data_IF_301732976988
#
_entry.id   IF_301732976988
#
_cell.length_a   1.000
_cell.length_b   1.000
_cell.length_c   1.000
_cell.angle_alpha   90.00
_cell.angle_beta   90.00
_cell.angle_gamma   90.00
#
_symmetry.space_group_name_H-M   'P 1'
#
loop_
_entity.id
_entity.type
_entity.pdbx_description
1 polymer ?
#
# COMPACT_ATOMS: atom_id res chain seq x y z
N UNK A 1 -1.05 -12.29 -3.72
CA UNK A 1 -1.63 -10.80 -3.76
C UNK A 1 -3.00 -11.64 -3.15
N UNK A 2 -3.63 -10.67 -2.16
CA UNK A 2 -5.21 -10.78 -1.05
C UNK A 2 -5.80 -9.78 -1.77
N UNK A 3 -7.06 -10.51 -2.07
CA UNK A 3 -8.27 -9.30 -2.13
C UNK A 3 -8.51 -8.03 -1.24
N UNK A 4 -8.49 -6.70 -2.07
CA UNK A 4 -8.75 -5.44 -0.77
C UNK A 4 -10.62 -5.24 -1.27
N UNK A 5 -11.22 -4.76 -0.39
CA UNK A 5 -12.88 -4.43 -0.22
C UNK A 5 -13.06 -3.40 -0.07
N UNK A 6 -14.25 -2.84 -0.97
CA UNK A 6 -14.14 -1.21 -0.13
C UNK A 6 -15.21 -1.52 1.02
N UNK A 7 -16.00 -2.14 1.42
CA UNK A 7 -16.85 -2.46 3.11
C UNK A 7 -16.56 -3.96 2.37
N UNK A 8 -17.05 -4.56 3.51
CA UNK A 8 -17.33 -5.91 4.15
C UNK A 8 -18.95 -6.47 4.33
N UNK A 9 -19.79 -5.23 4.56
CA UNK A 9 -21.38 -5.47 5.33
C UNK A 9 -21.98 -6.27 4.06
N UNK A 10 -21.56 -6.64 2.74
CA UNK A 10 -21.98 -7.42 2.00
C UNK A 10 -21.90 -8.72 2.03
N UNK A 11 -20.74 -9.02 2.23
CA UNK A 11 -19.95 -10.50 2.56
C UNK A 11 -20.41 -10.88 3.49
N UNK A 12 -20.57 -10.19 5.08
CA UNK A 12 -21.39 -10.80 6.04
C UNK A 12 -22.74 -11.16 5.63
N UNK A 13 -23.89 -9.93 4.92
CA UNK A 13 -25.24 -10.37 4.67
C UNK A 13 -25.30 -11.78 3.69
N UNK A 14 -24.12 -11.80 2.92
CA UNK A 14 -24.12 -12.83 1.59
C UNK A 14 -23.54 -14.44 2.52
N UNK A 15 -22.97 -14.46 3.84
CA UNK A 15 -22.67 -15.55 5.03
C UNK A 15 -23.92 -15.68 5.57
N UNK A 16 -24.60 -14.18 5.87
CA UNK A 16 -25.70 -15.21 7.10
C UNK A 16 -26.77 -15.61 5.22
N UNK A 17 -27.40 -14.96 4.53
CA UNK A 17 -28.14 -15.43 3.93
C UNK A 17 -27.86 -16.94 3.27
N UNK A 18 -26.60 -17.54 2.81
CA UNK A 18 -26.23 -18.05 1.68
C UNK A 18 -25.84 -19.63 2.42
N UNK A 19 -25.23 -19.42 3.75
CA UNK A 19 -24.31 -20.26 4.28
C UNK A 19 -25.14 -20.65 6.06
N UNK A 20 -26.76 -20.01 6.11
CA UNK A 20 -26.98 -19.46 7.24
C UNK A 20 -25.64 -19.32 8.47
N UNK A 21 -24.61 -18.72 8.35
CA UNK A 21 -23.74 -18.44 9.35
C UNK A 21 -24.38 -16.90 9.86
N UNK A 22 -25.30 -16.97 10.79
CA UNK A 22 -25.33 -16.28 12.28
C UNK A 22 -24.25 -14.95 12.40
N UNK A 23 -24.81 -13.87 12.81
CA UNK A 23 -24.20 -12.53 13.12
C UNK A 23 -23.30 -13.18 14.76
N UNK A 24 -23.76 -13.86 15.56
CA UNK A 24 -23.60 -14.46 16.77
C UNK A 24 -22.22 -15.19 16.45
N UNK A 25 -22.35 -16.33 15.75
CA UNK A 25 -21.36 -17.23 15.07
C UNK A 25 -20.54 -16.72 14.46
N UNK A 26 -20.35 -15.79 13.69
CA UNK A 26 -19.30 -14.78 13.01
C UNK A 26 -18.73 -14.08 14.00
N UNK A 27 -19.04 -12.94 15.15
CA UNK A 27 -18.53 -12.65 16.07
C UNK A 27 -17.73 -13.35 16.98
N UNK A 28 -18.19 -14.86 17.78
CA UNK A 28 -17.56 -15.61 18.34
C UNK A 28 -16.14 -15.98 17.33
N UNK A 29 -16.11 -16.37 16.41
CA UNK A 29 -14.66 -16.80 15.36
C UNK A 29 -13.82 -15.45 15.31
N UNK A 30 -14.67 -13.92 14.85
CA UNK A 30 -13.76 -12.81 15.12
C UNK A 30 -12.79 -12.75 16.44
N UNK A 31 -13.99 -12.74 17.47
CA UNK A 31 -13.16 -13.02 18.83
C UNK A 31 -12.04 -14.33 19.20
N UNK A 32 -12.39 -15.10 18.51
CA UNK A 32 -11.41 -16.19 18.91
C UNK A 32 -10.04 -15.99 18.05
N UNK A 33 -10.29 -15.60 16.69
CA UNK A 33 -8.89 -15.21 16.62
C UNK A 33 -8.02 -14.09 17.06
N UNK A 34 -8.53 -12.82 17.50
CA UNK A 34 -8.01 -11.74 18.42
C UNK A 34 -7.24 -12.77 19.61
N UNK A 35 -8.25 -14.10 20.37
CA UNK A 35 -7.56 -14.69 21.34
C UNK A 35 -6.31 -15.23 21.23
N UNK A 36 -6.26 -15.96 20.17
CA UNK A 36 -5.35 -16.87 19.67
C UNK A 36 -4.32 -16.07 19.16
N UNK A 37 -4.55 -14.91 18.47
CA UNK A 37 -2.99 -13.86 18.65
C UNK A 37 -2.60 -13.30 19.89
N UNK A 38 -3.58 -13.06 20.77
CA UNK A 38 -2.72 -12.48 22.04
C UNK A 38 -2.37 -13.63 22.57
N UNK A 39 -2.97 -15.06 22.87
CA UNK A 39 -2.32 -16.14 23.29
C UNK A 39 -1.35 -17.35 22.98
N UNK A 40 -0.57 -16.53 21.23
CA UNK A 40 0.56 -16.77 20.72
C UNK A 40 1.45 -16.11 21.29
N UNK A 41 1.33 -14.86 21.20
CA UNK A 41 2.47 -13.96 21.55
C UNK A 41 2.52 -13.29 22.90
N UNK A 42 1.95 -13.95 23.90
CA UNK A 42 1.26 -12.95 25.37
C UNK A 42 1.38 -13.91 26.16
N UNK A 43 2.47 -13.86 27.77
CA UNK A 43 2.48 -14.98 28.93
C UNK A 43 1.02 -14.39 29.32
N UNK A 44 0.37 -15.64 30.19
CA UNK A 44 -1.01 -15.89 31.00
C UNK A 44 -0.28 -14.91 31.68
N UNK A 45 -1.49 -14.08 32.37
CA UNK A 45 -1.76 -13.09 33.47
C UNK A 45 -1.22 -11.82 33.37
N UNK A 46 -0.66 -11.40 31.83
CA UNK A 46 -0.91 -10.20 31.39
C UNK A 46 -1.61 -9.01 31.60
N UNK A 47 -1.58 -8.12 31.93
CA UNK A 47 -2.90 -7.45 32.17
C UNK A 47 -3.42 -6.39 30.91
N UNK A 48 -4.80 -6.89 30.69
CA UNK A 48 -5.25 -6.17 29.40
C UNK A 48 -6.46 -4.96 29.64
N UNK A 49 -6.26 -4.13 28.93
CA UNK A 49 -7.34 -3.67 28.67
C UNK A 49 -8.17 -3.24 27.40
N UNK A 50 -9.42 -3.84 27.68
CA UNK A 50 -10.43 -4.38 26.25
C UNK A 50 -11.22 -2.80 26.38
N UNK A 51 -10.98 -2.15 25.22
CA UNK A 51 -12.11 -0.70 25.43
C UNK A 51 -13.61 -0.88 24.24
N UNK A 52 -14.48 -1.14 24.87
CA UNK A 52 -15.63 -1.27 23.83
C UNK A 52 -16.58 -0.51 23.85
N UNK A 53 -16.66 0.26 22.57
CA UNK A 53 -17.83 0.88 21.56
C UNK A 53 -19.18 0.34 22.01
N UNK A 54 -20.30 0.90 21.06
CA UNK A 54 -21.22 0.65 21.63
C UNK A 54 -22.56 -0.03 20.37
N UNK A 55 -21.40 -0.38 18.91
CA UNK A 55 -22.19 -1.08 18.72
C UNK A 55 -21.38 -2.52 18.17
N UNK A 56 -21.46 -3.11 16.86
CA UNK A 56 -20.75 -4.58 16.82
C UNK A 56 -18.89 -5.02 16.98
N UNK A 57 -18.45 -4.10 17.65
CA UNK A 57 -17.23 -3.72 17.11
C UNK A 57 -16.74 -3.87 18.61
N UNK A 58 -17.96 -2.77 19.52
CA UNK A 58 -17.64 -3.35 20.86
C UNK A 58 -18.47 -4.84 21.52
N UNK A 59 -19.04 -5.24 20.75
CA UNK A 59 -19.62 -6.98 21.04
C UNK A 59 -18.45 -7.29 20.74
N UNK A 60 -17.54 -7.48 19.95
CA UNK A 60 -16.16 -8.25 19.77
C UNK A 60 -15.16 -8.46 20.96
N UNK A 61 -15.39 -7.47 21.24
CA UNK A 61 -14.70 -6.98 22.16
C UNK A 61 -14.94 -7.41 23.76
N UNK A 62 -16.57 -7.58 24.13
CA UNK A 62 -16.83 -7.85 24.86
C UNK A 62 -16.69 -9.17 25.05
N UNK A 63 -16.89 -10.16 23.92
CA UNK A 63 -16.61 -11.52 23.53
C UNK A 63 -15.43 -12.10 23.81
N UNK A 64 -14.42 -11.15 23.05
CA UNK A 64 -13.09 -11.34 23.60
C UNK A 64 -12.38 -11.34 25.04
N UNK A 65 -13.12 -10.35 25.90
CA UNK A 65 -12.53 -10.13 27.38
C UNK A 65 -13.74 -11.48 27.88
N UNK A 66 -14.46 -12.23 27.68
CA UNK A 66 -15.15 -13.34 27.96
C UNK A 66 -14.13 -14.99 27.36
N UNK A 67 -13.43 -14.66 26.15
CA UNK A 67 -12.35 -15.48 26.28
C UNK A 67 -11.14 -15.46 27.09
N UNK A 68 -10.65 -14.43 27.47
CA UNK A 68 -9.32 -14.25 27.42
C UNK A 68 -9.49 -14.13 29.49
N UNK A 69 -10.26 -14.14 30.04
CA UNK A 69 -10.74 -13.68 31.59
C UNK A 69 -10.30 -14.97 32.45
N UNK A 70 -9.56 -16.23 32.12
CA UNK A 70 -9.42 -17.07 32.92
C UNK A 70 -7.88 -17.34 32.63
N UNK A 71 -7.40 -16.50 31.58
CA UNK A 71 -5.86 -16.90 31.52
C UNK A 71 -5.10 -15.55 32.16
N UNK A 72 -5.94 -14.24 31.43
CA UNK A 72 -5.08 -12.72 31.52
C UNK A 72 -5.94 -12.19 32.83
N UNK A 73 -5.13 -10.81 33.06
CA UNK A 73 -5.79 -10.06 34.22
C UNK A 73 -6.80 -9.22 32.88
N UNK A 74 -7.82 -9.09 33.06
CA UNK A 74 -8.57 -8.88 31.61
C UNK A 74 -9.59 -7.94 32.71
N UNK A 75 -9.56 -6.28 32.30
CA UNK A 75 -10.60 -5.06 32.58
C UNK A 75 -11.23 -4.93 31.43
N UNK A 76 -12.80 -4.79 31.22
CA UNK A 76 -13.80 -3.90 30.41
C UNK A 76 -13.74 -2.60 30.77
N UNK A 77 -13.63 -2.01 29.90
CA UNK A 77 -13.91 -0.52 29.68
C UNK A 77 -15.10 -0.40 28.49
N UNK A 78 -16.13 -0.15 29.09
CA UNK A 78 -17.34 0.34 28.28
C UNK A 78 -18.00 2.39 28.26
N UNK A 79 -17.30 3.04 27.80
CA UNK A 79 -17.06 4.09 28.07
C UNK A 79 -18.87 4.79 27.77
N UNK A 80 -18.88 4.17 26.58
CA UNK A 80 -20.47 4.95 26.28
C UNK A 80 -21.53 3.85 26.33
N UNK A 81 -21.51 2.98 27.00
CA UNK A 81 -22.55 1.69 27.23
C UNK A 81 -22.81 1.03 25.81
N UNK A 82 -23.68 0.20 25.64
CA UNK A 82 -24.00 -0.97 24.64
C UNK A 82 -25.26 -0.57 23.73
N UNK A 83 -25.61 -0.76 22.71
CA UNK A 83 -26.57 -0.38 22.06
C UNK A 83 -26.79 -1.67 21.00
N UNK A 84 -25.76 -2.17 19.77
CA UNK A 84 -25.87 -3.00 19.32
C UNK A 84 -26.98 -4.09 19.94
N UNK A 85 -27.35 -5.33 19.18
CA UNK A 85 -28.32 -6.12 19.86
C UNK A 85 -27.27 -7.29 20.54
N UNK A 86 -26.11 -7.33 19.79
CA UNK A 86 -25.18 -8.35 19.87
C UNK A 86 -24.53 -7.98 20.70
N UNK A 87 -24.12 -6.09 21.33
CA UNK A 87 -23.05 -5.99 22.41
C UNK A 87 -24.04 -5.77 23.64
N UNK A 88 -25.20 -6.23 23.51
CA UNK A 88 -26.10 -6.37 24.64
C UNK A 88 -25.94 -7.43 25.19
N UNK A 89 -26.54 -8.26 24.07
CA UNK A 89 -25.92 -10.31 24.51
C UNK A 89 -24.81 -10.51 25.15
N UNK A 90 -23.41 -10.13 24.48
CA UNK A 90 -22.56 -10.51 24.73
C UNK A 90 -22.22 -9.50 26.44
N UNK A 91 -22.89 -8.24 26.50
CA UNK A 91 -22.15 -8.01 28.11
C UNK A 91 -23.19 -8.57 28.86
N UNK A 92 -24.13 -8.82 28.40
CA UNK A 92 -25.15 -10.22 29.62
C UNK A 92 -24.43 -11.35 29.85
N UNK A 93 -23.44 -11.77 28.74
CA UNK A 93 -22.84 -12.87 28.93
C UNK A 93 -21.58 -13.07 29.97
N UNK A 94 -20.66 -11.80 29.81
CA UNK A 94 -19.66 -11.20 30.34
C UNK A 94 -20.10 -10.77 31.65
N UNK A 95 -21.16 -10.49 32.14
CA UNK A 95 -21.65 -10.48 33.50
C UNK A 95 -22.39 -11.42 34.25
N UNK A 96 -22.69 -12.06 33.64
CA UNK A 96 -22.99 -13.70 34.33
C UNK A 96 -21.36 -14.71 34.33
N UNK A 97 -20.53 -13.99 34.27
CA UNK A 97 -18.88 -14.62 34.22
C UNK A 97 -18.30 -13.63 35.45
N UNK A 98 -18.80 -12.56 35.37
CA UNK A 98 -18.05 -11.71 36.44
C UNK A 98 -17.05 -11.22 36.15
N UNK A 99 -17.20 -10.74 34.45
CA UNK A 99 -16.27 -9.92 33.93
C UNK A 99 -15.91 -9.25 35.15
N UNK A 100 -14.47 -8.47 34.81
CA UNK A 100 -14.28 -6.90 35.75
C UNK A 100 -14.59 -5.90 34.51
N UNK A 101 -15.21 -5.56 35.01
CA UNK A 101 -16.00 -4.14 34.33
C UNK A 101 -15.48 -2.59 34.62
N UNK A 102 -14.78 -1.92 34.11
CA UNK A 102 -14.02 -1.03 35.23
C UNK A 102 -14.76 0.80 34.96
N UNK A 103 -14.29 2.00 35.70
CA UNK A 103 -14.54 3.18 35.42
C UNK A 103 -13.79 3.91 35.19
N UNK A 104 -12.48 3.55 35.52
CA UNK A 104 -11.43 4.33 35.35
C UNK A 104 -9.60 3.42 34.52
N UNK A 105 -9.20 4.19 33.43
CA UNK A 105 -8.29 3.60 33.02
C UNK A 105 -6.74 3.74 33.72
N UNK A 106 -6.03 2.23 34.32
CA UNK A 106 -4.84 2.56 34.69
C UNK A 106 -3.87 1.90 33.83
N UNK A 107 -2.91 1.59 34.37
CA UNK A 107 -1.64 1.20 33.37
C UNK A 107 -1.67 -0.47 33.31
N UNK A 108 -2.14 -0.63 32.04
CA UNK A 108 -2.01 -1.54 31.66
C UNK A 108 -0.63 -2.04 30.36
N UNK A 109 -0.26 -3.97 29.67
CA UNK A 109 0.81 -4.24 28.93
C UNK A 109 -0.03 -4.01 27.49
N UNK A 110 -1.66 -4.80 27.92
CA UNK A 110 -1.70 -4.62 26.20
C UNK A 110 -3.24 -3.59 26.05
N UNK A 111 -3.43 -2.80 25.15
CA UNK A 111 -4.47 -2.26 25.12
C UNK A 111 -5.21 -2.80 23.81
N UNK A 112 -6.20 -2.79 23.63
CA UNK A 112 -7.75 -3.71 22.68
C UNK A 112 -8.55 -2.54 22.40
N UNK A 113 -8.68 -1.79 21.33
CA UNK A 113 -9.59 -0.58 20.80
C UNK A 113 -10.79 -1.47 19.79
N UNK A 114 -11.46 -1.18 20.42
CA UNK A 114 -12.95 -2.01 19.69
C UNK A 114 -13.99 -1.01 20.23
N UNK A 115 -13.66 0.28 20.24
CA UNK A 115 -14.26 1.45 20.04
C UNK A 115 -15.36 1.71 18.64
N UNK A 116 -14.38 1.70 17.40
CA UNK A 116 -15.17 1.89 16.19
C UNK A 116 -14.90 0.88 15.22
N UNK A 117 -15.08 -0.07 14.33
CA UNK A 117 -14.65 -0.65 13.26
C UNK A 117 -14.53 0.46 11.98
N UNK A 118 -15.02 -0.76 11.05
CA UNK A 118 -15.11 -0.09 9.59
C UNK A 118 -16.37 0.95 9.45
N UNK A 119 -17.36 0.96 10.20
CA UNK A 119 -18.41 1.59 10.39
C UNK A 119 -18.24 3.02 10.38
N UNK A 120 -17.11 3.56 10.71
CA UNK A 120 -17.21 4.92 11.23
C UNK A 120 -17.11 5.81 9.93
N UNK A 121 -18.57 6.46 10.23
CA UNK A 121 -19.03 7.64 8.94
C UNK A 121 -19.09 9.31 9.29
N UNK A 122 -18.61 9.49 10.55
CA UNK A 122 -19.03 10.49 11.22
C UNK A 122 -17.48 11.40 11.85
N UNK A 123 -17.33 12.33 12.02
CA UNK A 123 -16.40 12.85 13.12
C UNK A 123 -16.78 11.93 14.53
N UNK A 124 -15.72 12.10 14.99
CA UNK A 124 -15.50 11.93 16.73
C UNK A 124 -15.76 12.86 17.56
N UNK A 125 -16.46 12.75 18.31
CA UNK A 125 -16.61 14.14 19.41
C UNK A 125 -15.87 13.73 20.51
N UNK A 126 -15.74 14.84 21.36
CA UNK A 126 -14.89 15.54 22.38
C UNK A 126 -14.62 14.29 23.35
N UNK A 127 -15.21 13.56 23.87
CA UNK A 127 -15.26 12.60 24.17
C UNK A 127 -14.29 11.58 24.41
N UNK A 128 -14.76 10.85 22.61
CA UNK A 128 -13.83 9.88 22.10
C UNK A 128 -12.68 10.56 21.85
N UNK A 129 -12.62 11.59 21.30
CA UNK A 129 -10.93 12.42 20.83
C UNK A 129 -10.11 12.16 22.09
N UNK A 130 -10.47 12.63 23.16
CA UNK A 130 -9.78 12.57 24.78
C UNK A 130 -9.49 11.28 25.02
N UNK A 131 -10.78 10.21 24.72
CA UNK A 131 -10.02 8.82 25.32
C UNK A 131 -9.18 8.03 24.08
N UNK A 132 -9.81 8.36 22.72
CA UNK A 132 -8.37 8.12 22.23
C UNK A 132 -6.99 8.52 22.54
N UNK A 133 -6.97 10.12 22.65
CA UNK A 133 -5.37 10.16 23.27
C UNK A 133 -5.23 9.55 24.50
N UNK A 134 -5.93 9.09 25.33
CA UNK A 134 -5.63 8.59 26.28
C UNK A 134 -4.93 7.56 26.24
N UNK A 135 -5.90 6.79 25.81
CA UNK A 135 -5.22 5.38 24.78
C UNK A 135 -3.69 5.27 24.56
N UNK A 136 -3.51 6.41 23.23
CA UNK A 136 -2.48 6.72 22.84
C UNK A 136 -0.81 6.92 23.73
N UNK A 137 -1.84 7.34 24.92
CA UNK A 137 -0.37 7.76 25.65
C UNK A 137 0.00 6.66 26.66
N UNK A 138 -0.60 5.44 26.71
CA UNK A 138 -0.03 4.41 27.30
C UNK A 138 0.80 3.47 26.75
N UNK A 139 1.84 3.25 27.98
CA UNK A 139 3.31 2.37 27.18
C UNK A 139 2.22 1.13 27.54
N UNK A 140 1.70 0.98 26.38
CA UNK A 140 1.60 -0.78 26.01
C UNK A 140 1.32 -1.06 25.12
N UNK A 141 1.30 -2.70 24.62
CA UNK A 141 1.35 -3.11 23.27
C UNK A 141 -0.60 -2.64 23.03
N UNK A 142 -0.49 -2.35 21.51
CA UNK A 142 -1.95 -1.81 21.15
C UNK A 142 -2.15 -2.17 19.77
N UNK A 143 -3.46 -2.88 20.06
CA UNK A 143 -4.16 -3.84 18.89
C UNK A 143 -5.65 -3.38 18.81
N UNK A 144 -5.80 -2.64 17.55
CA UNK A 144 -7.00 -2.49 17.35
C UNK A 144 -7.76 -3.97 16.61
N UNK A 145 -8.97 -3.65 16.96
CA UNK A 145 -10.02 -4.65 16.32
C UNK A 145 -10.83 -3.92 15.33
N UNK A 146 -10.86 -4.74 13.91
CA UNK A 146 -11.50 -4.33 12.90
C UNK A 146 -10.43 -2.90 12.10
N UNK A 147 -10.62 -2.08 12.16
CA UNK A 147 -10.14 -0.53 11.96
C UNK A 147 -9.73 0.27 12.66
N UNK A 148 -8.77 0.56 13.58
CA UNK A 148 -8.24 1.67 14.66
C UNK A 148 -9.37 2.49 14.73
N UNK A 149 -9.55 2.88 16.03
CA UNK A 149 -10.66 3.76 15.65
C UNK A 149 -10.18 5.12 15.44
N UNK A 150 -10.97 6.12 14.70
CA UNK A 150 -10.60 7.11 14.11
C UNK A 150 -10.33 7.37 12.76
N UNK A 151 -9.91 6.27 12.36
CA UNK A 151 -9.84 6.18 10.68
C UNK A 151 -11.52 5.56 10.10
N UNK A 152 -12.04 6.75 9.37
CA UNK A 152 -13.13 6.98 8.66
C UNK A 152 -13.44 5.72 7.47
N UNK A 153 -14.38 5.07 7.11
CA UNK A 153 -14.93 4.10 5.63
C UNK A 153 -14.07 4.96 4.91
N UNK A 154 -13.68 5.63 4.33
CA UNK A 154 -12.35 6.32 3.15
C UNK A 154 -10.78 5.75 3.57
N UNK A 155 -10.95 5.70 4.75
CA UNK A 155 -9.42 5.61 5.27
C UNK A 155 -8.76 6.91 5.42
N UNK A 156 -9.97 7.68 6.16
CA UNK A 156 -9.27 9.50 6.64
C UNK A 156 -9.22 9.40 7.85
N UNK A 157 -8.50 10.41 8.21
CA UNK A 157 -8.51 10.59 9.64
C UNK A 157 -8.65 12.08 10.15
N UNK A 158 -9.87 12.93 10.36
CA UNK A 158 -9.90 14.06 10.36
C UNK A 158 -9.42 14.84 11.76
N UNK A 159 -9.39 13.73 12.64
CA UNK A 159 -9.12 14.59 13.79
C UNK A 159 -7.88 13.52 14.89
N UNK A 160 -7.88 12.72 14.98
CA UNK A 160 -6.92 12.05 15.93
C UNK A 160 -7.79 10.22 15.33
N UNK A 161 -6.79 9.26 15.25
CA UNK A 161 -6.84 7.73 15.52
C UNK A 161 -6.13 7.39 16.94
N UNK A 162 -6.73 5.88 16.86
CA UNK A 162 -5.68 4.90 17.80
C UNK A 162 -4.51 4.47 17.05
N UNK A 163 -3.34 4.73 17.33
CA UNK A 163 -2.15 4.01 17.51
C UNK A 163 -2.13 2.82 17.38
N UNK A 164 -2.09 1.94 16.25
CA UNK A 164 -2.06 0.31 16.84
C UNK A 164 -0.76 -0.09 16.16
N UNK A 165 -0.13 -1.06 17.22
CA UNK A 165 1.03 -2.01 16.82
C UNK A 165 0.58 -3.21 16.26
N UNK A 166 -0.52 -3.24 16.18
CA UNK A 166 -1.55 -4.49 15.18
C UNK A 166 -2.75 -4.24 14.69
N UNK A 167 -3.59 -4.71 13.82
CA UNK A 167 -4.70 -4.56 13.82
C UNK A 167 -5.30 -6.17 13.00
N UNK A 168 -6.17 -6.62 13.68
CA UNK A 168 -7.17 -7.74 13.29
C UNK A 168 -8.32 -7.72 12.79
N UNK A 169 -8.33 -7.28 11.41
CA UNK A 169 -9.33 -6.74 10.25
C UNK A 169 -10.28 -7.86 10.46
N UNK A 170 -11.83 -7.76 10.30
CA UNK A 170 -12.65 -8.91 10.47
C UNK A 170 -12.78 -9.65 9.18
N UNK A 171 -12.44 -10.96 8.79
CA UNK A 171 -13.42 -11.27 7.43
C UNK A 171 -12.34 -10.98 6.08
N UNK A 172 -12.06 -9.93 5.56
CA UNK A 172 -11.49 -9.72 4.63
C UNK A 172 -10.38 -8.21 4.78
N UNK A 173 -9.74 -7.87 4.00
CA UNK A 173 -8.60 -6.44 4.08
C UNK A 173 -10.04 -5.28 3.66
N UNK A 174 -9.77 -4.50 4.35
CA UNK A 174 -10.79 -2.92 3.49
C UNK A 174 -9.27 -2.04 3.04
N UNK A 175 -9.80 -1.54 2.02
CA UNK A 175 -9.69 -0.14 1.63
C UNK A 175 -8.72 0.76 2.44
N UNK A 176 -9.56 1.04 3.31
CA UNK A 176 -9.31 1.94 4.40
C UNK A 176 -8.51 1.68 5.33
N UNK A 177 -7.90 0.73 5.26
CA UNK A 177 -6.62 0.57 6.17
C UNK A 177 -5.05 0.95 5.26
N UNK A 178 -5.11 0.80 4.03
CA UNK A 178 -4.49 1.05 2.83
C UNK A 178 -4.19 2.45 2.33
N UNK A 179 -4.70 3.64 2.68
CA UNK A 179 -4.73 5.02 2.41
C UNK A 179 -3.00 5.17 3.35
N UNK A 180 -2.31 6.05 2.69
CA UNK A 180 -1.07 6.72 2.72
C UNK A 180 -1.20 7.49 4.63
N UNK A 181 -1.98 7.72 5.17
CA UNK A 181 -2.60 8.52 6.61
C UNK A 181 -3.07 7.22 7.38
N UNK A 182 -3.67 5.63 6.92
CA UNK A 182 -3.55 5.07 7.60
C UNK A 182 -2.32 4.18 8.35
N UNK A 183 -1.88 4.45 7.12
CA UNK A 183 -0.27 3.41 7.55
C UNK A 183 0.75 4.02 8.67
N UNK A 184 0.12 5.45 9.28
CA UNK A 184 0.39 5.43 10.60
C UNK A 184 0.16 4.74 11.68
N UNK A 185 -1.25 4.31 11.02
CA UNK A 185 -2.25 3.94 12.64
C UNK A 185 -2.43 2.50 12.83
N UNK A 186 -2.25 2.05 11.42
CA UNK A 186 -2.61 0.37 11.20
C UNK A 186 -2.00 -0.89 12.07
N UNK A 187 -0.10 -0.44 12.21
CA UNK A 187 0.68 -1.28 12.28
C UNK A 187 0.32 -2.38 11.71
N UNK A 188 1.12 -3.84 11.78
CA UNK A 188 0.89 -5.30 11.19
C UNK A 188 -0.71 -5.02 11.21
N UNK A 189 -1.56 -5.68 10.09
CA UNK A 189 -2.33 -5.97 9.85
C UNK A 189 -2.78 -7.44 9.28
N UNK A 190 -4.09 -8.13 10.12
CA UNK A 190 -3.91 -9.91 9.94
C UNK A 190 -5.69 -10.09 9.81
N UNK A 191 -6.01 -10.64 9.13
CA UNK A 191 -7.54 -11.05 8.55
C UNK A 191 -8.03 -12.26 9.44
N UNK A 192 -8.73 -11.93 10.46
CA UNK A 192 -9.49 -12.73 11.50
C UNK A 192 -10.47 -13.90 10.39
N UNK A 193 -10.67 -14.91 10.92
CA UNK A 193 -11.37 -15.79 10.54
C UNK A 193 -12.98 -15.68 11.18
N UNK A 194 -14.20 -15.79 10.43
CA UNK A 194 -15.16 -15.73 10.44
C UNK A 194 -15.87 -16.61 10.82
N UNK A 195 -15.31 -18.02 10.82
CA UNK A 195 -15.20 -19.35 10.82
C UNK A 195 -16.60 -19.76 9.65
N UNK A 196 -15.54 -19.09 8.81
CA UNK A 196 -15.47 -19.81 7.17
C UNK A 196 -14.39 -19.59 6.43
N UNK A 197 -14.16 -20.65 5.89
CA UNK A 197 -12.84 -20.12 4.72
C UNK A 197 -12.79 -19.15 4.11
N UNK A 198 -11.60 -18.24 4.36
CA UNK A 198 -11.84 -16.86 3.12
C UNK A 198 -11.84 -16.99 1.74
N UNK A 199 -11.28 -17.63 1.36
CA UNK A 199 -11.69 -18.08 -0.39
C UNK A 199 -12.87 -18.25 -0.09
N UNK A 200 -14.19 -19.03 0.67
CA UNK A 200 -15.41 -18.72 0.34
C UNK A 200 -16.33 -17.44 0.88
N UNK A 201 -15.08 -16.65 1.85
CA UNK A 201 -16.28 -15.74 2.44
C UNK A 201 -16.09 -14.26 1.28
N UNK A 202 -15.06 -14.31 0.94
CA UNK A 202 -14.48 -13.10 -0.16
C UNK A 202 -15.46 -13.70 -1.88
N UNK A 203 -15.17 -12.33 -2.15
CA UNK A 203 -15.95 -12.38 -3.83
C UNK A 203 -14.96 -11.90 -4.87
N UNK A 204 -15.21 -11.72 -6.06
CA UNK A 204 -14.06 -10.77 -6.74
C UNK A 204 -14.33 -10.08 -6.28
N UNK A 205 -12.81 -9.62 -6.43
CA UNK A 205 -12.35 -7.46 -6.24
C UNK A 205 -11.51 -6.98 -7.02
N UNK A 206 -11.56 -5.86 -7.30
CA UNK A 206 -10.78 -5.13 -8.05
C UNK A 206 -9.72 -4.52 -7.32
N UNK A 207 -9.22 -4.89 -6.18
CA UNK A 207 -8.28 -4.16 -5.73
C UNK A 207 -7.30 -5.22 -5.09
N UNK A 208 -6.31 -5.35 -4.66
CA UNK A 208 -5.15 -6.71 -4.60
C UNK A 208 -4.28 -5.59 -3.88
N UNK A 209 -3.34 -6.40 -2.60
CA UNK A 209 -2.49 -6.44 -1.71
C UNK A 209 -1.67 -7.03 -2.10
N UNK A 210 -0.28 -6.42 -3.08
CA UNK A 210 1.15 -7.17 -3.38
C UNK A 210 1.36 -7.85 -2.17
N UNK A 211 1.90 -8.68 -2.24
CA UNK A 211 2.74 -9.77 -1.31
C UNK A 211 4.43 -10.41 -2.19
N UNK A 212 5.19 -10.20 -1.19
CA UNK A 212 6.56 -10.50 -1.60
C UNK A 212 6.67 -11.71 -2.79
N UNK A 213 5.78 -12.52 -2.64
CA UNK A 213 5.38 -14.17 -3.55
C UNK A 213 4.90 -13.53 -5.27
N UNK A 214 4.68 -12.25 -5.00
CA UNK A 214 4.27 -11.82 -6.14
C UNK A 214 5.25 -11.14 -7.02
N UNK A 215 6.40 -11.12 -6.44
CA UNK A 215 7.82 -10.58 -7.17
C UNK A 215 7.88 -11.52 -8.40
N UNK A 216 8.13 -11.36 -9.47
CA UNK A 216 8.86 -12.23 -10.57
C UNK A 216 10.16 -11.29 -10.90
N UNK A 217 10.88 -12.32 -10.21
CA UNK A 217 12.70 -11.52 -10.72
C UNK A 217 13.08 -11.81 -11.90
N UNK A 218 13.35 -10.94 -12.89
CA UNK A 218 14.40 -11.77 -14.37
C UNK A 218 15.55 -12.43 -14.55
N UNK A 219 15.53 -13.25 -13.61
CA UNK A 219 16.35 -14.75 -13.27
C UNK A 219 16.75 -15.53 -14.49
N UNK A 220 18.00 -15.00 -15.01
CA UNK A 220 18.54 -15.64 -16.20
C UNK A 220 18.80 -17.47 -16.24
N UNK A 221 17.87 -17.96 -16.59
CA UNK A 221 18.16 -19.79 -16.71
C UNK A 221 18.41 -20.06 -18.12
N UNK A 222 18.20 -19.26 -19.39
CA UNK A 222 18.55 -19.93 -20.51
C UNK A 222 19.75 -19.96 -20.82
N UNK A 223 20.30 -20.84 -20.93
CA UNK A 223 21.74 -21.42 -21.42
C UNK A 223 22.47 -20.93 -22.43
N UNK A 224 21.61 -20.44 -23.71
CA UNK A 224 22.12 -20.01 -24.64
C UNK A 224 21.65 -19.24 -25.11
N UNK A 225 21.57 -17.62 -24.12
CA UNK A 225 21.22 -16.64 -24.12
C UNK A 225 22.90 -15.75 -24.78
N UNK A 226 22.16 -14.69 -25.28
CA UNK A 226 23.17 -13.46 -25.70
C UNK A 226 22.55 -12.16 -25.04
N UNK A 227 23.57 -11.38 -25.18
CA UNK A 227 22.68 -9.88 -24.24
C UNK A 227 21.88 -9.63 -24.56
N UNK A 228 21.35 -9.54 -26.35
CA UNK A 228 20.13 -8.95 -26.75
C UNK A 228 18.85 -9.96 -26.40
N UNK A 229 18.85 -11.15 -25.71
CA UNK A 229 17.98 -11.77 -25.16
C UNK A 229 17.61 -11.47 -24.17
N UNK A 230 18.12 -10.39 -23.35
CA UNK A 230 17.41 -9.77 -22.27
C UNK A 230 17.51 -8.44 -22.44
N UNK A 231 17.27 -8.20 -23.47
CA UNK A 231 16.62 -6.19 -23.76
C UNK A 231 17.32 -5.42 -24.03
N UNK A 232 17.09 -4.27 -24.43
CA UNK A 232 18.00 -3.43 -25.03
C UNK A 232 17.11 -1.95 -24.26
N UNK A 233 17.46 -1.23 -23.56
CA UNK A 233 16.86 -0.14 -22.80
C UNK A 233 17.74 1.18 -23.45
N UNK A 234 16.94 1.93 -23.62
CA UNK A 234 17.48 3.56 -23.88
C UNK A 234 16.73 3.77 -22.52
N UNK A 235 17.94 4.87 -22.27
CA UNK A 235 17.55 6.21 -21.52
C UNK A 235 17.94 7.77 -22.00
N UNK A 236 16.85 8.12 -22.09
CA UNK A 236 16.48 9.63 -22.55
C UNK A 236 17.61 10.37 -21.44
N UNK A 237 18.77 10.94 -21.66
CA UNK A 237 19.42 12.17 -20.97
C UNK A 237 19.05 13.45 -21.39
N UNK A 238 18.15 14.58 -20.26
CA UNK A 238 17.96 15.77 -20.28
C UNK A 238 19.23 16.52 -19.95
N UNK A 239 18.61 17.75 -19.04
CA UNK A 239 19.30 18.82 -18.87
C UNK A 239 20.23 17.93 -16.90
N UNK A 240 19.16 17.53 -16.49
CA UNK A 240 20.03 16.89 -14.81
C UNK A 240 20.57 15.83 -15.40
N UNK A 241 21.47 14.77 -16.08
CA UNK A 241 22.35 14.46 -16.28
C UNK A 241 22.45 13.09 -15.12
N UNK A 242 22.87 13.47 -14.13
CA UNK A 242 22.49 12.59 -12.73
C UNK A 242 21.26 11.62 -12.78
N UNK A 243 20.29 12.05 -13.12
CA UNK A 243 18.60 11.75 -13.02
C UNK A 243 18.58 10.43 -13.83
N UNK A 244 18.80 10.44 -15.10
CA UNK A 244 18.92 9.62 -16.20
C UNK A 244 19.87 8.63 -16.21
N UNK A 245 21.14 9.03 -15.63
CA UNK A 245 22.26 8.08 -15.28
C UNK A 245 22.19 6.64 -14.32
N UNK A 246 21.73 7.64 -12.94
CA UNK A 246 20.89 6.74 -12.10
C UNK A 246 19.66 5.53 -12.54
N UNK A 247 19.13 5.88 -13.44
CA UNK A 247 17.79 5.34 -14.29
C UNK A 247 18.51 3.99 -14.73
N UNK A 248 19.37 4.39 -15.76
CA UNK A 248 20.28 3.86 -16.40
C UNK A 248 21.11 2.86 -15.95
N UNK A 249 21.93 3.03 -14.90
CA UNK A 249 22.34 2.37 -13.71
C UNK A 249 21.40 0.92 -13.26
N UNK A 250 20.26 1.21 -12.49
CA UNK A 250 19.25 0.61 -11.86
C UNK A 250 19.11 -0.36 -12.83
N UNK A 251 18.85 -0.06 -14.08
CA UNK A 251 18.12 -0.71 -15.27
C UNK A 251 19.34 -1.82 -15.78
N UNK A 252 20.45 -1.15 -15.46
CA UNK A 252 21.51 -2.33 -15.92
C UNK A 252 21.98 -3.32 -14.94
N UNK A 253 21.62 -2.93 -13.82
CA UNK A 253 21.51 -3.70 -12.27
C UNK A 253 20.81 -4.73 -12.34
N UNK A 254 19.70 -4.69 -12.83
CA UNK A 254 18.26 -5.34 -12.83
C UNK A 254 18.04 -6.16 -13.87
N UNK A 255 19.11 -6.46 -14.56
CA UNK A 255 19.43 -7.52 -15.45
C UNK A 255 18.64 -7.16 -16.71
N UNK A 256 18.60 -5.59 -17.25
CA UNK A 256 18.90 -5.20 -18.87
C UNK A 256 20.12 -5.83 -19.47
N UNK A 257 19.93 -6.43 -20.79
CA UNK A 257 21.26 -7.18 -21.55
C UNK A 257 21.91 -6.11 -22.23
N UNK A 258 21.81 -4.98 -22.92
CA UNK A 258 21.86 -3.41 -23.17
C UNK A 258 21.21 -2.33 -22.36
N UNK A 259 21.98 -1.57 -22.25
CA UNK A 259 22.13 -0.41 -22.11
C UNK A 259 22.61 1.19 -23.08
N UNK A 260 21.66 1.92 -23.39
CA UNK A 260 22.23 2.90 -24.02
C UNK A 260 21.50 4.13 -23.50
N UNK A 261 22.77 5.31 -23.44
CA UNK A 261 22.35 7.01 -23.04
C UNK A 261 21.86 7.43 -23.96
N UNK A 262 20.86 7.77 -24.29
CA UNK A 262 20.67 8.95 -25.36
C UNK A 262 20.78 10.34 -25.19
N UNK A 263 22.16 10.87 -25.60
CA UNK A 263 22.32 12.48 -25.66
C UNK A 263 23.00 12.66 -26.60
N UNK A 264 22.74 14.17 -26.99
CA UNK A 264 23.46 14.49 -27.69
C UNK A 264 25.16 15.21 -27.32
N UNK A 265 24.88 15.62 -26.03
CA UNK A 265 26.56 16.29 -25.75
C UNK A 265 27.06 14.49 -25.23
N UNK A 266 28.49 14.81 -25.02
CA UNK A 266 29.37 13.50 -24.26
C UNK A 266 29.21 13.29 -23.17
N UNK A 267 28.73 12.37 -22.41
CA UNK A 267 28.58 12.28 -21.07
C UNK A 267 30.14 11.33 -20.52
N UNK A 268 30.34 11.64 -19.12
CA UNK A 268 30.69 10.80 -18.65
C UNK A 268 30.01 9.51 -17.91
N UNK A 269 29.90 8.74 -18.63
CA UNK A 269 29.09 7.64 -18.56
C UNK A 269 30.02 5.74 -17.84
N UNK A 270 29.30 5.06 -17.45
CA UNK A 270 29.97 3.68 -17.11
C UNK A 270 30.09 3.10 -18.37
N UNK A 271 31.36 2.10 -18.34
CA UNK A 271 32.09 1.86 -19.30
C UNK A 271 31.18 0.73 -19.84
N UNK A 272 30.31 0.00 -18.33
CA UNK A 272 29.18 -0.63 -19.36
C UNK A 272 27.35 -0.26 -20.12
N UNK A 273 27.79 0.88 -20.54
CA UNK A 273 26.80 1.25 -21.10
C UNK A 273 27.13 2.00 -22.43
N UNK A 274 26.10 1.99 -23.48
CA UNK A 274 26.51 2.84 -24.75
C UNK A 274 26.17 4.52 -25.10
N UNK A 275 26.73 5.18 -25.55
CA UNK A 275 26.57 6.30 -25.79
C UNK A 275 25.84 6.63 -27.07
N UNK A 276 24.68 7.07 -27.46
CA UNK A 276 24.19 7.52 -28.57
C UNK A 276 23.19 8.79 -28.46
N UNK A 277 23.48 9.09 -30.13
CA UNK A 277 23.31 10.29 -30.41
C UNK A 277 21.19 10.33 -30.46
N UNK A 278 20.92 9.03 -31.07
CA UNK A 278 20.03 9.07 -31.13
C UNK A 278 19.10 7.69 -30.74
N UNK A 279 17.79 7.04 -30.92
CA UNK A 279 17.73 5.73 -30.17
C UNK A 279 17.99 5.08 -31.26
N UNK A 280 18.87 3.85 -30.76
CA UNK A 280 19.54 2.67 -31.65
C UNK A 280 18.01 1.86 -32.10
N UNK A 281 18.39 1.18 -32.93
CA UNK A 281 17.42 0.26 -33.97
C UNK A 281 16.41 -0.88 -32.62
N UNK A 282 17.85 -1.28 -32.43
CA UNK A 282 17.39 -2.75 -31.73
C UNK A 282 16.98 -2.60 -30.38
N UNK A 283 16.65 -0.78 -29.92
CA UNK A 283 15.93 -1.00 -28.76
C UNK A 283 14.49 -1.42 -28.08
N UNK A 284 14.14 -2.46 -26.99
CA UNK A 284 13.33 -2.89 -26.97
C UNK A 284 12.20 -2.17 -25.83
N UNK A 285 13.03 -0.50 -24.94
CA UNK A 285 12.20 -0.35 -24.63
C UNK A 285 13.00 1.20 -23.71
N UNK A 286 12.24 2.13 -23.65
CA UNK A 286 12.50 3.54 -23.22
C UNK A 286 12.07 4.08 -21.71
N UNK A 287 13.18 5.12 -21.02
CA UNK A 287 12.77 5.84 -19.96
C UNK A 287 13.23 7.20 -20.48
N UNK A 288 11.81 8.02 -20.33
CA UNK A 288 11.81 9.33 -20.62
C UNK A 288 11.21 10.40 -19.20
N UNK A 289 11.93 11.67 -19.20
CA UNK A 289 12.12 12.59 -18.18
C UNK A 289 12.01 12.67 -16.85
N UNK A 290 13.26 11.83 -16.74
CA UNK A 290 14.10 12.22 -15.71
C UNK A 290 15.33 13.39 -15.62
N UNK A 291 14.75 14.12 -15.26
CA UNK A 291 15.58 15.47 -15.16
C UNK A 291 15.80 16.05 -16.80
N UNK A 292 14.95 15.88 -17.59
CA UNK A 292 14.73 15.87 -18.79
C UNK A 292 14.92 17.74 -19.47
N UNK A 293 14.32 18.31 -18.55
CA UNK A 293 14.12 19.75 -18.68
C UNK A 293 12.83 20.33 -19.85
N UNK A 294 13.23 21.18 -20.12
CA UNK A 294 12.06 21.84 -21.34
C UNK A 294 12.33 21.85 -22.82
N UNK A 295 13.60 21.48 -23.26
CA UNK A 295 13.91 21.35 -24.44
C UNK A 295 14.45 20.31 -24.81
N UNK A 296 13.47 19.22 -25.65
CA UNK A 296 13.85 17.44 -25.83
C UNK A 296 13.12 17.59 -27.20
N UNK A 297 13.27 16.54 -28.22
CA UNK A 297 12.87 15.94 -29.04
C UNK A 297 11.75 15.35 -29.03
N UNK A 298 10.50 15.95 -29.59
CA UNK A 298 9.12 15.63 -29.37
C UNK A 298 9.02 13.86 -30.09
N UNK A 299 9.99 13.56 -31.42
CA UNK A 299 9.57 12.57 -31.32
C UNK A 299 9.90 11.06 -30.83
N UNK A 300 10.44 11.61 -29.85
CA UNK A 300 11.20 10.55 -28.64
C UNK A 300 9.95 10.19 -28.04
N UNK A 301 8.94 11.05 -27.92
CA UNK A 301 7.53 10.18 -27.55
C UNK A 301 6.57 9.28 -28.52
N UNK A 302 6.84 9.89 -29.54
CA UNK A 302 5.97 9.41 -30.37
C UNK A 302 5.96 7.95 -30.75
N UNK A 303 7.23 7.32 -30.85
CA UNK A 303 7.36 5.97 -31.62
C UNK A 303 6.85 4.93 -30.47
N UNK A 304 6.05 3.88 -30.93
CA UNK A 304 5.60 2.56 -30.48
C UNK A 304 6.42 2.12 -29.69
N UNK A 305 7.95 2.16 -29.12
CA UNK A 305 8.27 1.32 -27.88
C UNK A 305 7.48 1.81 -26.72
N UNK A 306 7.69 0.07 -26.10
CA UNK A 306 7.24 0.15 -24.69
C UNK A 306 8.54 1.64 -23.82
N UNK A 307 7.31 2.06 -22.60
CA UNK A 307 8.68 3.54 -22.25
C UNK A 307 7.80 3.48 -20.95
N UNK A 308 8.61 4.11 -20.37
CA UNK A 308 8.33 4.77 -19.08
C UNK A 308 8.86 5.94 -19.20
N UNK A 309 7.61 6.90 -18.18
CA UNK A 309 7.28 8.38 -17.96
C UNK A 309 7.75 8.28 -16.67
N UNK A 310 8.53 9.26 -16.76
CA UNK A 310 8.70 10.13 -15.08
C UNK A 310 8.56 11.51 -14.91
N UNK A 311 8.59 12.34 -13.92
CA UNK A 311 8.96 13.37 -13.72
C UNK A 311 8.61 14.77 -14.45
N UNK A 312 9.84 15.32 -15.15
CA UNK A 312 9.51 16.63 -15.82
C UNK A 312 8.00 16.74 -16.96
N UNK A 313 8.06 15.46 -17.52
CA UNK A 313 6.85 15.32 -18.24
C UNK A 313 5.51 15.69 -17.68
N UNK A 314 5.47 15.17 -16.60
CA UNK A 314 4.53 15.27 -16.13
C UNK A 314 3.89 16.86 -15.46
N UNK A 315 4.80 17.58 -16.39
CA UNK A 315 4.18 19.57 -16.25
C UNK A 315 3.87 19.86 -17.95
N UNK A 316 4.25 18.60 -18.92
CA UNK A 316 4.30 19.05 -20.54
C UNK A 316 3.37 18.42 -21.29
N UNK A 317 2.07 19.51 -21.64
CA UNK A 317 1.41 19.15 -22.33
C UNK A 317 0.99 18.18 -23.55
N UNK A 318 2.51 17.66 -23.76
CA UNK A 318 3.15 17.06 -25.16
C UNK A 318 2.81 15.01 -24.35
N UNK A 319 2.70 15.39 -22.96
CA UNK A 319 2.71 13.73 -22.59
C UNK A 319 1.23 13.50 -22.78
N UNK A 320 0.17 14.42 -23.33
CA UNK A 320 -1.45 14.14 -23.62
C UNK A 320 -1.42 12.61 -24.73
N UNK A 321 -0.23 12.53 -25.77
CA UNK A 321 -0.05 12.34 -26.91
C UNK A 321 0.01 10.49 -26.74
N UNK A 322 0.72 10.30 -25.47
CA UNK A 322 0.65 9.17 -25.27
C UNK A 322 -0.23 8.81 -24.38
N UNK A 323 -1.36 8.84 -23.92
CA UNK A 323 -2.06 8.52 -23.25
C UNK A 323 -3.30 7.17 -23.60
N UNK A 324 -3.22 7.56 -24.90
CA UNK A 324 -3.95 6.60 -25.95
C UNK A 324 -3.31 5.32 -26.44
N UNK A 325 -1.45 5.73 -26.38
CA UNK A 325 -0.99 4.73 -26.71
C UNK A 325 -0.85 3.40 -25.67
N UNK A 326 -0.48 2.32 -26.25
CA UNK A 326 -0.45 1.24 -25.72
C UNK A 326 1.59 0.78 -25.21
N UNK A 327 1.35 0.38 -23.89
CA UNK A 327 3.00 -0.22 -23.37
C UNK A 327 3.30 0.72 -22.67
N UNK A 328 2.91 2.05 -22.34
CA UNK A 328 2.99 3.00 -21.40
C UNK A 328 3.08 2.66 -20.13
N UNK A 329 4.09 2.94 -18.79
CA UNK A 329 4.12 3.02 -17.62
C UNK A 329 4.28 4.72 -17.40
N UNK A 330 3.72 5.49 -16.29
CA UNK A 330 3.53 6.38 -16.09
C UNK A 330 3.92 6.45 -14.69
N UNK A 331 4.86 7.19 -14.07
CA UNK A 331 5.35 6.96 -12.40
C UNK A 331 5.04 8.36 -11.48
N UNK A 332 3.92 9.00 -11.24
CA UNK A 332 3.86 10.50 -10.55
C UNK A 332 4.29 10.13 -9.28
N UNK A 333 4.74 11.09 -8.95
CA UNK A 333 4.20 11.36 -7.50
C UNK A 333 2.86 12.18 -7.49
N UNK A 334 2.61 12.73 -6.15
CA UNK A 334 1.26 13.35 -5.63
C UNK A 334 1.17 14.76 -6.95
N UNK A 335 2.11 15.48 -6.64
CA UNK A 335 2.24 16.65 -7.32
C UNK A 335 2.25 16.68 -8.69
N UNK A 336 2.74 15.67 -8.97
CA UNK A 336 2.72 15.26 -10.96
C UNK A 336 1.52 15.02 -11.09
N UNK A 337 1.36 13.96 -10.49
CA UNK A 337 -0.21 13.42 -10.47
C UNK A 337 -1.58 14.52 -10.66
N UNK A 338 -1.28 15.29 -9.85
CA UNK A 338 -2.39 16.42 -9.84
C UNK A 338 -2.13 16.75 -10.73
N UNK A 339 -0.74 17.52 -11.40
CA UNK A 339 -0.80 18.07 -12.81
C UNK A 339 -1.45 16.96 -13.77
N UNK A 340 -1.29 16.17 -13.67
CA UNK A 340 -1.62 15.37 -14.92
C UNK A 340 -3.56 15.21 -15.00
N UNK A 341 -3.77 14.81 -13.98
CA UNK A 341 -5.06 15.42 -13.70
C UNK A 341 -6.19 16.39 -14.50
N UNK A 342 -5.20 17.35 -14.03
CA UNK A 342 -5.68 19.19 -14.18
C UNK A 342 -5.00 19.18 -15.98
N UNK A 343 -4.16 18.62 -16.48
CA UNK A 343 -4.03 18.51 -17.96
C UNK A 343 -4.96 17.55 -18.50
N UNK A 344 -5.66 16.58 -18.43
CA UNK A 344 -6.38 15.66 -18.63
C UNK A 344 -7.89 15.94 -18.61
N UNK A 345 -8.16 17.43 -17.88
CA UNK A 345 -9.69 17.62 -17.39
C UNK A 345 -10.29 16.58 -16.69
N UNK A 346 -9.95 16.00 -16.08
CA UNK A 346 -10.12 15.03 -15.04
C UNK A 346 -10.27 15.69 -13.49
N UNK A 347 -9.66 16.23 -13.02
CA UNK A 347 -9.58 17.23 -11.74
C UNK A 347 -8.66 18.26 -11.60
N UNK A 348 -9.14 18.94 -11.66
CA UNK A 348 -7.69 20.42 -10.86
C UNK A 348 -8.04 20.17 -8.94
N UNK A 349 -7.18 19.90 -8.53
CA UNK A 349 -7.39 19.70 -6.81
C UNK A 349 -5.85 19.75 -6.43
N UNK A 350 -6.33 19.87 -5.38
CA UNK A 350 -5.05 20.20 -4.22
C UNK A 350 -3.98 18.81 -3.98
N UNK A 351 -2.77 18.43 -3.96
CA UNK A 351 -1.50 17.58 -2.92
C UNK A 351 -2.70 16.96 -2.20
N UNK A 352 -3.75 17.78 -1.15
CA UNK A 352 -4.35 17.10 0.41
C UNK A 352 -5.65 16.78 0.06
N UNK A 353 -6.75 17.04 -1.05
CA UNK A 353 -7.58 16.51 -1.49
C UNK A 353 -7.16 14.85 -2.18
N UNK A 354 -5.81 15.23 -3.07
CA UNK A 354 -5.62 13.94 -4.15
C UNK A 354 -5.27 12.58 -2.79
N UNK A 355 -4.77 13.12 -1.69
CA UNK A 355 -4.02 12.41 -0.49
C UNK A 355 -5.01 11.58 0.30
N UNK A 356 -6.04 12.38 0.72
CA UNK A 356 -7.46 11.91 1.21
C UNK A 356 -8.66 10.56 0.53
N UNK A 357 -7.87 10.79 -1.27
CA UNK A 357 -8.95 10.70 -2.10
C UNK A 357 -7.96 9.69 -3.32
N UNK A 358 -6.95 9.09 -3.28
CA UNK A 358 -5.90 8.53 -4.12
C UNK A 358 -6.64 7.59 -4.65
N UNK A 359 -6.83 6.64 -4.20
CA UNK A 359 -7.68 5.30 -4.82
C UNK A 359 -8.89 5.78 -5.71
N UNK A 360 -9.48 6.72 -5.34
CA UNK A 360 -10.70 7.44 -6.42
C UNK A 360 -10.10 8.12 -7.75
N UNK A 361 -9.45 9.05 -7.71
CA UNK A 361 -8.55 9.69 -8.68
C UNK A 361 -7.79 8.74 -9.50
N UNK A 362 -7.29 8.14 -8.98
CA UNK A 362 -6.51 7.04 -10.17
C UNK A 362 -7.04 5.73 -10.65
N UNK A 363 -8.73 5.64 -9.77
CA UNK A 363 -9.43 4.88 -10.75
C UNK A 363 -10.29 5.52 -11.63
N UNK A 364 -10.30 6.60 -11.59
CA UNK A 364 -11.02 8.01 -12.78
C UNK A 364 -10.27 7.92 -13.87
N UNK A 365 -8.87 8.26 -13.21
CA UNK A 365 -7.88 8.18 -14.53
C UNK A 365 -7.39 6.43 -15.47
N UNK A 366 -7.70 5.59 -14.43
CA UNK A 366 -7.55 4.58 -15.20
C UNK A 366 -9.03 3.42 -16.38
N UNK A 367 -9.92 4.81 -15.51
CA UNK A 367 -11.08 4.32 -16.81
C UNK A 367 -11.10 5.15 -17.88
N UNK A 368 -10.69 6.64 -17.82
CA UNK A 368 -10.34 7.19 -18.86
C UNK A 368 -9.28 6.73 -19.94
N UNK A 369 -8.11 6.18 -19.33
CA UNK A 369 -7.09 6.02 -19.99
C UNK A 369 -6.47 4.24 -20.01
N UNK A 370 -7.52 3.46 -20.16
CA UNK A 370 -7.37 1.92 -20.30
C UNK A 370 -6.01 1.45 -20.72
N UNK A 371 -5.09 1.59 -21.17
CA UNK A 371 -4.00 1.10 -21.72
C UNK A 371 -2.71 1.22 -21.24
N UNK A 372 -3.26 2.46 -20.33
CA UNK A 372 -1.84 2.99 -19.38
C UNK A 372 -1.69 2.54 -17.94
N UNK A 373 -0.54 2.00 -17.50
CA UNK A 373 -0.18 1.39 -16.51
C UNK A 373 0.05 2.73 -15.76
N UNK A 374 -0.55 3.39 -14.65
CA UNK A 374 0.12 4.31 -13.63
C UNK A 374 0.53 4.40 -12.23
N UNK A 375 1.69 3.89 -12.28
CA UNK A 375 1.86 3.70 -10.55
C UNK A 375 2.35 4.84 -9.91
N UNK A 376 1.36 5.40 -8.77
CA UNK A 376 0.93 6.78 -8.07
C UNK A 376 2.02 6.71 -6.81
N UNK A 377 2.93 6.99 -6.93
CA UNK A 377 4.33 6.98 -5.53
C UNK A 377 3.73 7.64 -4.12
N UNK A 378 4.02 7.22 -3.53
CA UNK A 378 3.63 7.18 -2.33
C UNK A 378 3.96 6.70 -0.69
N UNK A 379 3.73 6.94 0.73
CA UNK A 379 3.97 5.81 1.74
C UNK A 379 3.21 4.53 1.05
N UNK A 380 1.91 4.44 1.03
CA UNK A 380 1.77 3.37 0.14
C UNK A 380 1.55 3.53 -1.80
N UNK A 381 2.76 2.53 -2.53
CA UNK A 381 2.07 3.00 -3.80
C UNK A 381 1.44 1.79 -4.05
N UNK A 382 0.05 3.08 -4.83
CA UNK A 382 -1.08 2.19 -6.08
C UNK A 382 -0.52 2.19 -6.94
N UNK A 383 -0.83 1.03 -7.65
CA UNK A 383 -0.87 0.69 -9.39
C UNK A 383 -2.00 0.82 -10.19
N UNK A 384 -2.42 1.82 -10.73
CA UNK A 384 -3.51 1.35 -11.19
C UNK A 384 -3.39 0.96 -13.44
N UNK A 385 -4.61 -0.07 -13.81
CA UNK A 385 -4.65 -0.47 -15.16
C UNK A 385 -6.02 -1.08 -15.12
N UNK A 386 -6.67 -0.11 -15.94
CA UNK A 386 -8.19 -0.63 -16.62
C UNK A 386 -9.05 -0.49 -15.21
N UNK A 387 -9.04 -1.58 -14.45
CA UNK A 387 -10.55 -1.40 -13.54
C UNK A 387 -9.44 -2.14 -12.22
N UNK A 388 -8.49 -2.19 -12.11
CA UNK A 388 -8.05 -3.10 -11.01
C UNK A 388 -6.84 -2.22 -10.33
N UNK A 389 -6.66 -2.27 -9.29
CA UNK A 389 -5.79 -1.41 -8.39
C UNK A 389 -5.26 -2.25 -7.44
N UNK A 390 -3.42 -2.26 -7.80
CA UNK A 390 -2.40 -3.06 -6.51
C UNK A 390 -1.76 -2.43 -6.00
N UNK A 391 -2.22 -2.68 -4.80
CA UNK A 391 -1.34 -1.63 -3.59
C UNK A 391 -0.08 -2.45 -2.98
N UNK A 392 0.92 -1.69 -2.87
CA UNK A 392 2.44 -2.24 -2.17
C UNK A 392 2.71 -1.56 -1.10
N UNK A 393 2.19 -1.60 0.24
CA UNK A 393 2.76 -1.39 1.08
C UNK A 393 4.15 -1.52 1.83
N UNK A 394 5.18 -2.42 1.03
CA UNK A 394 6.49 -2.60 1.87
C UNK A 394 7.01 -1.51 1.27
N UNK A 395 6.75 -0.32 1.34
CA UNK A 395 7.46 1.02 1.58
C UNK A 395 8.32 1.59 2.63
N UNK A 396 9.14 2.40 2.89
CA UNK A 396 9.60 2.41 3.92
C UNK A 396 10.09 4.28 3.81
N UNK A 397 10.56 4.86 4.92
CA UNK A 397 10.83 6.38 5.35
C UNK A 397 11.91 6.32 4.39
N UNK A 398 13.40 4.98 4.17
CA UNK A 398 14.71 5.25 3.64
C UNK A 398 14.44 5.91 2.15
N UNK A 399 13.50 5.38 1.80
CA UNK A 399 12.85 5.96 -0.32
C UNK A 399 12.74 7.00 -0.05
N UNK A 400 12.63 7.98 1.12
CA UNK A 400 12.29 9.16 0.52
C UNK A 400 13.43 10.12 0.61
N UNK A 401 14.23 10.00 -0.81
CA UNK A 401 15.62 10.67 -1.10
C UNK A 401 15.44 10.92 -2.53
N UNK A 402 15.97 11.84 -3.07
CA UNK A 402 16.32 12.01 -4.17
C UNK A 402 17.00 11.15 -4.89
N UNK A 403 16.40 10.70 -6.11
CA UNK A 403 17.03 9.77 -7.02
C UNK A 403 16.78 8.24 -6.86
N UNK A 404 15.68 8.29 -5.47
CA UNK A 404 15.13 7.11 -5.46
C UNK A 404 13.82 6.78 -6.40
N UNK A 405 13.32 7.61 -7.08
CA UNK A 405 12.65 7.60 -7.88
C UNK A 405 12.75 6.92 -9.91
N UNK A 406 14.30 7.52 -9.94
CA UNK A 406 14.93 7.28 -10.96
C UNK A 406 15.13 6.23 -11.03
N UNK A 407 15.95 5.57 -9.83
CA UNK A 407 16.06 3.58 -9.31
C UNK A 407 14.71 3.41 -9.79
N UNK A 408 13.52 3.59 -9.80
CA UNK A 408 12.29 2.98 -9.62
C UNK A 408 11.96 2.82 -11.25
N UNK A 409 12.31 4.09 -11.85
CA UNK A 409 12.13 4.35 -13.63
C UNK A 409 12.95 3.53 -14.07
N UNK A 410 14.22 3.17 -13.72
CA UNK A 410 15.07 2.29 -14.53
C UNK A 410 14.86 0.77 -14.20
N UNK A 411 14.39 0.15 -12.85
CA UNK A 411 13.57 -0.93 -12.90
C UNK A 411 12.84 -1.70 -13.65
N UNK A 412 11.85 -0.61 -13.43
CA UNK A 412 10.27 -0.92 -14.26
C UNK A 412 10.73 -0.75 -16.07
N UNK A 413 12.23 0.14 -16.20
CA UNK A 413 12.57 -0.03 -17.85
C UNK A 413 12.50 -1.49 -18.50
N UNK A 414 13.83 -1.54 -17.33
CA UNK A 414 14.55 -2.95 -17.46
C UNK A 414 13.46 -4.48 -18.15
N UNK A 415 12.66 -3.86 -16.71
CA UNK A 415 11.21 -5.66 -17.19
C UNK A 415 10.58 -4.89 -18.14
N UNK A 416 10.34 -3.79 -18.43
CA UNK A 416 9.91 -3.42 -19.98
C UNK A 416 11.00 -4.10 -21.47
N UNK A 417 12.25 -4.12 -21.17
CA UNK A 417 13.06 -3.63 -22.34
C UNK A 417 13.32 -5.85 -22.25
N UNK A 418 13.00 -6.62 -21.47
CA UNK A 418 12.92 -7.89 -21.36
C UNK A 418 11.27 -8.48 -21.50
N UNK A 419 10.53 -7.61 -22.24
CA UNK A 419 9.33 -8.51 -22.85
C UNK A 419 8.21 -8.30 -21.50
N UNK A 420 8.71 -8.24 -20.24
CA UNK A 420 7.46 -8.04 -19.49
C UNK A 420 6.46 -7.60 -19.57
N UNK A 421 5.27 -7.19 -19.57
CA UNK A 421 3.78 -6.71 -19.67
C UNK A 421 4.06 -5.70 -18.94
N UNK A 422 3.52 -4.16 -19.31
CA UNK A 422 3.45 -2.83 -18.31
C UNK A 422 2.96 -3.23 -17.08
N UNK A 423 2.10 -4.15 -16.81
CA UNK A 423 1.57 -4.11 -15.73
C UNK A 423 2.01 -4.56 -14.63
N UNK A 424 3.21 -6.00 -15.25
CA UNK A 424 4.03 -6.82 -14.47
C UNK A 424 5.09 -6.45 -14.45
N UNK A 425 5.62 -5.20 -14.81
CA UNK A 425 6.66 -4.31 -15.35
C UNK A 425 6.87 -3.78 -14.00
N UNK A 426 5.66 -2.86 -13.43
CA UNK A 426 5.25 -1.86 -12.56
C UNK A 426 4.87 -2.44 -11.18
N UNK A 427 4.33 -3.61 -11.36
CA UNK A 427 4.47 -4.74 -10.00
C UNK A 427 5.64 -5.39 -9.42
N UNK A 428 6.65 -5.82 -10.37
CA UNK A 428 8.01 -6.02 -10.45
C UNK A 428 8.52 -5.18 -9.68
N UNK A 429 8.83 -3.86 -10.58
CA UNK A 429 9.90 -2.85 -9.86
C UNK A 429 9.50 -2.20 -9.19
N UNK A 430 8.50 -2.16 -8.70
CA UNK A 430 7.60 -1.42 -7.25
C UNK A 430 7.65 -2.52 -6.30
N UNK A 431 7.93 -3.67 -6.27
CA UNK A 431 7.96 -4.30 -5.53
C UNK A 431 9.76 -4.75 -4.94
N UNK A 432 10.68 -4.95 -6.24
CA UNK A 432 11.99 -4.65 -5.85
C UNK A 432 12.60 -3.83 -5.42
N UNK A 433 11.64 -2.29 -5.75
CA UNK A 433 12.42 -0.84 -4.97
C UNK A 433 12.11 -0.99 -3.34
N UNK A 434 10.97 -1.53 -3.07
CA UNK A 434 10.60 -1.62 -1.89
C UNK A 434 11.24 -2.80 -0.41
N UNK A 435 11.62 -3.86 -1.19
CA UNK A 435 12.22 -4.93 -0.86
C UNK A 435 13.92 -4.43 -0.64
N UNK A 436 14.50 -4.29 -1.85
CA UNK A 436 16.21 -3.70 -1.89
C UNK A 436 15.94 -2.75 -0.68
N UNK A 437 14.79 -1.79 -0.42
CA UNK A 437 15.55 -0.60 0.71
C UNK A 437 14.86 -1.14 2.14
N UNK A 438 14.12 -1.83 2.21
CA UNK A 438 13.78 -3.07 3.47
C UNK A 438 14.94 -3.98 3.84
N UNK A 439 16.22 -4.19 2.74
CA UNK A 439 17.51 -5.38 3.13
C UNK A 439 18.21 -4.45 3.09
N UNK A 440 18.15 -2.83 3.60
CA UNK A 440 19.32 -1.71 3.61
C UNK A 440 19.94 -1.71 5.36
N UNK A 441 21.06 -2.59 5.86
CA UNK A 441 21.16 -2.53 6.86
C UNK A 441 21.78 -1.70 7.76
N UNK A 442 22.39 -0.93 7.12
CA UNK A 442 22.83 0.40 7.57
C UNK A 442 22.27 1.31 8.39
N UNK A 443 22.56 2.45 8.83
CA UNK A 443 21.19 3.89 9.26
C UNK A 443 20.63 4.21 8.28
N UNK A 444 19.54 4.38 8.75
CA UNK A 444 18.17 4.51 7.95
C UNK A 444 18.27 5.52 6.63
N UNK A 445 18.74 6.70 7.40
CA UNK A 445 19.25 8.31 6.64
C UNK A 445 19.71 8.25 5.63
N UNK A 446 21.06 7.07 5.38
CA UNK A 446 22.01 7.10 5.15
C UNK A 446 22.44 6.11 3.40
N UNK A 447 21.30 5.82 3.13
CA UNK A 447 20.97 5.32 2.07
C UNK A 447 21.46 6.14 0.58
N UNK A 448 21.73 5.94 -0.28
CA UNK A 448 22.22 6.38 -1.41
C UNK A 448 21.30 6.16 -2.28
N UNK A 449 20.45 6.57 -3.32
CA UNK A 449 20.54 5.89 -4.75
C UNK A 449 21.18 4.66 -5.07
N UNK A 450 22.34 5.03 -5.21
CA UNK A 450 23.94 4.10 -5.47
C UNK A 450 23.98 2.93 -4.32
N UNK A 451 23.63 2.67 -2.99
CA UNK A 451 22.86 1.76 -2.15
C UNK A 451 22.00 1.04 -2.48
N UNK A 452 20.94 1.99 -3.14
CA UNK A 452 19.80 0.70 -3.26
C UNK A 452 19.87 0.17 -4.55
N UNK A 453 20.38 0.55 -5.61
CA UNK A 453 20.62 -0.24 -6.45
C UNK A 453 21.86 -1.27 -6.30
N UNK A 454 23.04 -1.04 -4.99
CA UNK A 454 23.61 -2.62 -4.75
C UNK A 454 22.30 -3.49 -3.71
N UNK A 455 21.58 -3.43 -3.28
CA UNK A 455 20.42 -3.96 -2.85
C UNK A 455 19.80 -4.46 -4.01
N UNK A 456 19.32 -4.18 -4.67
CA UNK A 456 18.43 -4.41 -5.81
C UNK A 456 19.31 -5.99 -6.44
N UNK A 457 20.75 -6.06 -6.37
CA UNK A 457 21.52 -7.02 -6.88
C UNK A 457 21.56 -8.07 -6.15
N UNK A 458 20.79 -8.08 -4.92
CA UNK A 458 21.06 -8.89 -3.74
C UNK A 458 19.47 -9.58 -3.82
N UNK A 459 18.44 -9.24 -4.37
CA UNK A 459 17.08 -9.71 -4.62
C UNK A 459 17.32 -11.13 -5.33
#
# INVERSE_FOLDING_TARGET
MQNIFDEVNSLDKRCRDKFDLSEDIMMENASISMFDYIQNNFEPKTKILIVSGTGNNGADGIALARLLHTLYNVSLYIPFGVKSPMAILQLQRAQKLNIKIIQKIKKYDIVVDCLFGSGLSRDLNKDTISLIKKLNSLQAFKIACDVPSGINTLGQVTTNAFYADFTITMGALKKSLFTDIAKEYVGKIEVANLGIQRKIYETKSKSYLLEKDDLKLPIRDNKIANKGTYGHLSVIIGEKKGAGLLCAEAGFSFGCGLISVVSHELQNIPNSMMQNSTIPLNTSALCIGMGLGKEYDEQLLLNDLPKVIDADLFYDTKILALLDKKNVVLTPHPKEFCSLLKMTQIADISIEELQNNRFEYLQLFCKKYKNIVLLLKGTNVLIGYKKKIYVNILGTSILSKGGSGDVLAGLIGALLAQGYTPIKSAICGSLSHTLAASNYKKNNYSMSPLDLIQEIKKL
#
